data_IF_685879115376
#
_entry.id   IF_685879115376
#
_cell.length_a   1.000
_cell.length_b   1.000
_cell.length_c   1.000
_cell.angle_alpha   90.00
_cell.angle_beta   90.00
_cell.angle_gamma   90.00
#
_symmetry.space_group_name_H-M   'P 1'
#
loop_
_entity.id
_entity.type
_entity.pdbx_description
1 polymer ?
#
# COMPACT_ATOMS: atom_id res chain seq x y z
N UNK A 1 7.72 22.95 10.43
CA UNK A 1 7.51 22.07 10.44
C UNK A 1 8.06 21.24 10.45
N UNK A 2 8.79 19.93 11.03
CA UNK A 2 9.82 19.18 10.74
C UNK A 2 9.43 17.86 9.60
N UNK A 3 10.10 17.32 8.60
CA UNK A 3 10.00 16.40 8.50
C UNK A 3 9.98 15.13 8.76
N UNK A 4 8.69 14.54 8.10
CA UNK A 4 8.13 13.08 8.23
C UNK A 4 8.46 11.50 8.18
N UNK A 5 8.80 10.63 9.07
CA UNK A 5 9.49 9.38 8.52
C UNK A 5 8.59 8.47 7.86
N UNK A 6 9.02 7.82 6.99
CA UNK A 6 7.64 6.82 6.03
C UNK A 6 7.40 5.90 7.20
N UNK A 7 6.00 5.66 7.41
CA UNK A 7 5.35 5.33 8.63
C UNK A 7 5.52 3.04 8.28
N UNK A 8 5.57 2.93 7.32
CA UNK A 8 6.27 1.49 7.10
C UNK A 8 8.01 1.58 7.32
N UNK A 9 8.74 2.45 6.68
CA UNK A 9 10.05 2.29 6.95
C UNK A 9 10.68 2.04 8.28
N UNK A 10 9.57 2.93 9.01
CA UNK A 10 9.90 3.09 10.90
C UNK A 10 9.94 1.90 11.27
N UNK A 11 8.78 1.07 10.96
CA UNK A 11 8.03 -0.78 11.43
C UNK A 11 8.47 -1.42 10.90
N UNK A 12 9.85 -1.29 9.74
CA UNK A 12 10.49 -2.48 8.80
C UNK A 12 11.76 -2.81 10.33
N UNK A 13 11.64 -4.51 9.67
CA UNK A 13 12.06 -5.21 10.73
C UNK A 13 11.76 -5.63 12.16
N UNK A 14 10.38 -4.73 12.50
CA UNK A 14 9.88 -4.97 13.92
C UNK A 14 8.54 -5.69 13.42
N UNK A 15 7.24 -5.05 12.61
CA UNK A 15 6.07 -5.26 12.27
C UNK A 15 5.87 -5.84 11.20
N UNK A 16 6.81 -5.16 9.74
CA UNK A 16 6.44 -5.03 8.57
C UNK A 16 7.80 -5.82 8.02
N UNK A 17 7.67 -6.81 6.88
CA UNK A 17 8.72 -7.29 6.33
C UNK A 17 8.80 -6.56 4.77
N UNK A 18 10.27 -6.98 4.35
CA UNK A 18 10.55 -6.44 3.26
C UNK A 18 9.55 -6.99 1.67
N UNK A 19 9.56 -6.01 1.09
CA UNK A 19 8.65 -6.02 -0.33
C UNK A 19 9.49 -6.97 -1.22
N UNK A 20 10.99 -7.06 -1.08
CA UNK A 20 11.56 -7.99 -1.99
C UNK A 20 12.70 -8.75 -0.86
N UNK A 21 12.78 -9.83 -1.14
CA UNK A 21 13.38 -10.65 -0.68
C UNK A 21 14.63 -11.84 -1.22
N UNK A 22 15.72 -10.88 -1.28
CA UNK A 22 16.54 -11.90 -2.34
C UNK A 22 18.15 -11.22 -1.39
N UNK A 23 19.34 -12.31 -1.72
CA UNK A 23 20.40 -11.41 -1.39
C UNK A 23 21.43 -12.00 -2.66
N UNK A 24 22.33 -10.98 -2.53
CA UNK A 24 23.48 -11.12 -3.20
C UNK A 24 24.99 -9.51 -3.04
N UNK A 25 25.68 -10.50 -2.89
CA UNK A 25 27.10 -9.79 -2.23
C UNK A 25 27.23 -8.87 -3.71
N UNK A 26 27.33 -9.52 -4.83
CA UNK A 26 28.15 -8.27 -5.82
C UNK A 26 27.20 -7.86 -6.79
N UNK A 27 26.03 -8.38 -7.02
CA UNK A 27 25.32 -7.85 -8.42
C UNK A 27 24.32 -7.17 -7.26
N UNK A 28 24.25 -6.22 -6.55
CA UNK A 28 22.90 -5.36 -5.57
C UNK A 28 22.18 -4.67 -6.75
N UNK A 29 22.89 -3.99 -7.27
CA UNK A 29 22.62 -2.81 -8.47
C UNK A 29 22.29 -3.76 -9.23
N UNK A 30 22.47 -4.48 -10.02
CA UNK A 30 21.65 -5.79 -11.32
C UNK A 30 20.15 -6.03 -10.71
N UNK A 31 20.12 -6.52 -9.63
CA UNK A 31 19.32 -6.92 -9.08
C UNK A 31 18.17 -6.29 -8.80
N UNK A 32 18.60 -5.17 -8.00
CA UNK A 32 17.38 -3.59 -8.02
C UNK A 32 17.18 -3.05 -9.07
N UNK A 33 17.82 -2.88 -9.97
CA UNK A 33 17.27 -2.54 -11.74
C UNK A 33 16.42 -3.47 -11.94
N UNK A 34 16.53 -4.09 -11.75
CA UNK A 34 15.81 -5.64 -12.21
C UNK A 34 14.12 -5.55 -11.87
N UNK A 35 14.15 -5.38 -10.32
CA UNK A 35 13.11 -5.32 -9.48
C UNK A 35 12.81 -3.39 -10.11
N UNK A 36 13.07 -2.36 -9.74
CA UNK A 36 12.56 -2.01 -10.21
C UNK A 36 11.55 -1.13 -11.74
N UNK A 37 12.37 -2.35 -12.53
CA UNK A 37 11.76 -2.54 -13.71
C UNK A 37 10.68 -3.32 -13.75
N UNK A 38 10.91 -4.78 -13.18
CA UNK A 38 9.58 -5.35 -12.97
C UNK A 38 8.03 -4.64 -12.40
N UNK A 39 8.40 -4.18 -11.44
CA UNK A 39 7.87 -3.44 -10.30
C UNK A 39 7.24 -1.96 -11.54
N UNK A 40 7.58 -1.29 -12.20
CA UNK A 40 7.13 -0.44 -13.11
C UNK A 40 6.44 -1.17 -14.38
N UNK A 41 6.89 -2.09 -15.01
CA UNK A 41 6.24 -3.07 -16.02
C UNK A 41 4.53 -3.50 -15.47
N UNK A 42 4.73 -3.94 -14.24
CA UNK A 42 3.54 -4.65 -13.50
C UNK A 42 2.49 -3.31 -13.39
N UNK A 43 2.99 -1.66 -12.59
CA UNK A 43 2.08 -1.21 -12.22
C UNK A 43 1.58 -0.37 -13.84
N UNK A 44 2.24 -0.41 -14.86
CA UNK A 44 2.01 0.27 -15.68
C UNK A 44 0.87 -0.49 -16.78
N UNK A 45 0.85 -1.57 -16.60
CA UNK A 45 0.21 -3.18 -17.29
C UNK A 45 -1.28 -3.11 -16.69
N UNK A 46 -1.01 -3.24 -15.08
CA UNK A 46 -2.06 -3.53 -14.48
C UNK A 46 -2.34 -2.81 -13.47
N UNK A 47 -1.88 -1.24 -13.86
CA UNK A 47 -2.89 -0.18 -12.83
C UNK A 47 -4.11 0.05 -12.90
N UNK A 48 -5.06 -0.14 -13.37
CA UNK A 48 -6.24 -0.01 -13.58
C UNK A 48 -7.21 -1.90 -12.71
N UNK A 49 -6.51 -2.71 -12.48
CA UNK A 49 -7.09 -3.24 -11.40
C UNK A 49 -6.74 -2.96 -9.76
N UNK A 50 -6.40 -2.44 -9.34
CA UNK A 50 -6.27 -1.84 -7.93
C UNK A 50 -4.89 -2.63 -7.18
N UNK A 51 -4.14 -2.22 -7.52
CA UNK A 51 -2.68 -2.97 -6.67
C UNK A 51 -2.34 -2.26 -6.00
N UNK A 52 -2.58 -3.05 -5.16
CA UNK A 52 -1.83 -2.38 -3.23
C UNK A 52 -0.57 -2.62 -3.06
N UNK A 53 0.35 -3.89 -3.41
CA UNK A 53 1.60 -4.16 -2.82
C UNK A 53 2.01 -5.13 -4.02
N UNK A 54 3.16 -5.63 -4.73
CA UNK A 54 4.19 -5.90 -4.90
C UNK A 54 5.53 -6.86 -4.18
N UNK A 55 5.09 -7.91 -4.01
CA UNK A 55 6.23 -8.81 -3.36
C UNK A 55 7.16 -9.69 -3.94
N UNK A 56 8.22 -9.48 -4.53
CA UNK A 56 9.45 -9.60 -5.50
C UNK A 56 10.30 -10.95 -4.05
N UNK A 57 10.56 -12.01 -4.70
CA UNK A 57 11.21 -13.48 -4.12
C UNK A 57 12.41 -13.50 -5.49
N UNK A 58 13.60 -13.72 -4.88
CA UNK A 58 14.58 -14.15 -6.49
C UNK A 58 15.23 -14.77 -5.82
N UNK A 59 15.41 -15.87 -6.45
CA UNK A 59 16.80 -17.02 -6.31
C UNK A 59 17.46 -16.92 -7.82
N UNK A 60 18.06 -17.69 -7.51
CA UNK A 60 19.15 -17.74 -8.71
C UNK A 60 18.81 -18.07 -9.88
N UNK A 61 18.02 -19.00 -10.19
CA UNK A 61 17.24 -18.80 -11.85
C UNK A 61 16.05 -18.67 -11.49
N UNK A 62 15.13 -18.22 -10.58
CA UNK A 62 13.61 -18.16 -10.55
C UNK A 62 13.60 -16.84 -9.93
N UNK A 63 12.15 -16.65 -10.58
CA UNK A 63 11.74 -15.26 -9.70
C UNK A 63 10.33 -15.36 -9.60
N UNK A 64 9.97 -14.99 -8.41
CA UNK A 64 8.30 -15.41 -7.95
C UNK A 64 8.04 -13.63 -7.45
N UNK A 65 6.67 -13.67 -8.12
CA UNK A 65 6.67 -11.98 -8.04
C UNK A 65 4.28 -12.34 -7.61
N UNK A 66 4.58 -12.32 -6.19
CA UNK A 66 3.26 -12.23 -5.52
C UNK A 66 2.72 -10.62 -5.81
N UNK A 67 1.72 -10.88 -6.46
CA UNK A 67 0.62 -9.45 -7.08
C UNK A 67 -0.43 -9.69 -5.96
N UNK A 68 -0.45 -8.03 -4.88
CA UNK A 68 -1.65 -8.12 -4.51
C UNK A 68 -2.87 -7.15 -4.68
N UNK A 69 -4.10 -7.47 -5.03
CA UNK A 69 -4.76 -7.20 -5.86
C UNK A 69 -6.11 -7.06 -5.01
N UNK A 70 -6.67 -5.96 -5.54
CA UNK A 70 -8.64 -6.17 -4.99
C UNK A 70 -9.66 -6.68 -6.33
N UNK A 71 -9.24 -6.68 -7.46
CA UNK A 71 -9.46 -7.14 -8.33
C UNK A 71 -8.80 -8.44 -9.12
N UNK A 72 -8.82 -9.37 -8.94
CA UNK A 72 -7.69 -10.60 -9.38
C UNK A 72 -8.12 -11.18 -10.59
N UNK A 73 -9.51 -10.89 -10.65
CA UNK A 73 -10.02 -11.35 -11.74
C UNK A 73 -9.94 -10.38 -13.09
N UNK A 74 -9.72 -9.09 -12.99
CA UNK A 74 -9.21 -8.30 -13.92
C UNK A 74 -7.35 -9.25 -14.60
N UNK A 75 -6.68 -9.38 -13.57
CA UNK A 75 -5.20 -9.55 -13.55
C UNK A 75 -5.28 -10.93 -13.82
N UNK A 76 -5.89 -11.79 -14.20
CA UNK A 76 -6.26 -13.50 -14.41
C UNK A 76 -6.27 -13.42 -15.75
N UNK A 77 -7.41 -12.46 -16.36
CA UNK A 77 -8.30 -12.27 -17.59
C UNK A 77 -8.98 -13.80 -17.88
N UNK A 78 -9.50 -13.51 -19.24
CA UNK A 78 -10.03 -14.86 -19.65
C UNK A 78 -9.34 -16.22 -19.95
N UNK A 79 -9.41 -17.19 -18.77
CA UNK A 79 -9.04 -18.34 -19.02
C UNK A 79 -7.38 -18.72 -18.70
N UNK A 80 -7.28 -17.12 -18.09
CA UNK A 80 -5.55 -17.13 -17.68
C UNK A 80 -4.29 -16.14 -18.69
N UNK A 81 -5.33 -15.85 -19.94
CA UNK A 81 -4.15 -15.23 -21.00
C UNK A 81 -3.58 -14.31 -20.63
N UNK A 82 -4.26 -13.12 -19.31
CA UNK A 82 -3.38 -12.00 -18.80
C UNK A 82 -2.00 -12.70 -18.84
N UNK A 83 -1.96 -13.56 -17.19
CA UNK A 83 -1.37 -14.06 -16.46
C UNK A 83 -0.25 -14.82 -17.31
N UNK A 84 -0.94 -15.46 -18.30
CA UNK A 84 0.71 -15.63 -18.94
C UNK A 84 0.76 -15.08 -20.02
N UNK A 85 0.86 -14.05 -20.50
CA UNK A 85 0.98 -12.50 -21.18
C UNK A 85 2.03 -12.29 -20.32
N UNK A 86 1.67 -11.99 -19.02
CA UNK A 86 2.60 -10.98 -18.11
C UNK A 86 3.72 -12.11 -17.95
N UNK A 87 3.36 -13.33 -17.72
CA UNK A 87 4.76 -14.40 -17.45
C UNK A 87 5.50 -14.12 -18.59
N UNK A 88 5.02 -14.05 -19.85
CA UNK A 88 6.18 -14.55 -20.95
C UNK A 88 6.89 -13.11 -20.80
N UNK A 89 6.50 -12.02 -20.51
CA UNK A 89 6.86 -10.38 -20.99
C UNK A 89 7.69 -10.23 -20.11
N UNK A 90 7.69 -10.96 -18.30
CA UNK A 90 8.82 -10.93 -17.03
C UNK A 90 9.80 -11.51 -18.01
N UNK A 91 9.25 -13.27 -18.13
CA UNK A 91 10.55 -13.76 -18.58
C UNK A 91 11.55 -13.35 -19.86
N UNK A 92 11.52 -12.04 -20.58
CA UNK A 92 11.73 -12.01 -21.41
C UNK A 92 12.86 -10.71 -21.28
N UNK A 93 12.06 -9.96 -19.80
CA UNK A 93 12.70 -9.06 -19.63
C UNK A 93 13.98 -9.35 -18.39
N UNK A 94 13.49 -10.47 -17.96
CA UNK A 94 14.91 -11.11 -16.68
C UNK A 94 15.58 -12.11 -17.23
N UNK A 95 15.57 -12.49 -18.19
CA UNK A 95 16.08 -14.34 -18.36
C UNK A 95 16.22 -15.60 -18.10
N UNK A 96 14.87 -15.45 -16.75
CA UNK A 96 14.92 -16.15 -15.39
C UNK A 96 13.44 -16.85 -15.26
N UNK A 97 12.94 -17.88 -14.72
CA UNK A 97 12.11 -18.69 -15.02
C UNK A 97 11.22 -17.90 -13.92
N UNK A 98 10.24 -16.64 -14.51
CA UNK A 98 9.08 -16.16 -13.78
C UNK A 98 7.79 -16.98 -13.49
N UNK A 99 7.45 -17.03 -11.99
CA UNK A 99 6.14 -17.68 -11.96
C UNK A 99 5.21 -16.46 -11.08
N UNK A 100 4.02 -15.99 -11.46
CA UNK A 100 3.42 -15.01 -11.23
C UNK A 100 2.07 -15.47 -9.76
N UNK A 101 2.11 -15.35 -8.76
CA UNK A 101 0.50 -15.50 -8.07
C UNK A 101 -0.06 -14.27 -7.90
N UNK A 102 -1.17 -14.52 -7.77
CA UNK A 102 -2.03 -13.60 -7.45
C UNK A 102 -2.73 -13.74 -5.99
N UNK A 103 -2.54 -12.75 -5.28
CA UNK A 103 -3.17 -12.70 -3.94
C UNK A 103 -4.67 -11.76 -3.64
N UNK A 104 -6.04 -12.17 -3.72
CA UNK A 104 -6.61 -11.40 -3.59
C UNK A 104 -6.83 -10.60 -2.20
N UNK A 105 -6.93 -9.27 -1.72
CA UNK A 105 -7.32 -8.40 -0.88
C UNK A 105 -8.65 -8.48 -0.47
N UNK A 106 -9.20 -9.19 0.24
CA UNK A 106 -10.85 -9.21 0.78
C UNK A 106 -10.90 -7.91 1.33
N UNK A 107 -10.43 -7.02 1.82
CA UNK A 107 -10.90 -5.60 2.31
C UNK A 107 -9.58 -4.33 1.96
N UNK A 108 -10.54 -4.03 0.53
CA UNK A 108 -9.86 -2.91 -0.04
C UNK A 108 -9.83 -1.77 1.02
N UNK A 109 -10.74 -1.83 1.12
CA UNK A 109 -11.17 -0.39 2.19
C UNK A 109 -10.10 -0.07 3.45
N UNK A 110 -9.41 -1.39 4.09
CA UNK A 110 -7.95 -1.27 4.94
C UNK A 110 -7.08 -1.27 3.92
N UNK A 111 -6.48 -1.36 2.96
CA UNK A 111 -5.52 -0.86 2.16
C UNK A 111 -5.05 0.22 1.90
N UNK A 112 -4.24 1.01 2.43
CA UNK A 112 -4.18 2.51 2.19
C UNK A 112 -3.59 2.87 0.66
N UNK A 113 -2.94 1.97 0.11
CA UNK A 113 -2.71 2.07 -1.65
C UNK A 113 -3.86 1.79 -2.31
N UNK A 114 -5.24 1.42 -2.20
CA UNK A 114 -6.15 1.39 -2.92
C UNK A 114 -6.99 2.30 -2.73
N UNK A 115 -7.20 2.84 -1.07
CA UNK A 115 -7.74 3.71 -0.81
C UNK A 115 -6.82 5.49 -1.44
N UNK A 116 -6.09 5.18 -1.63
CA UNK A 116 -5.29 6.78 -2.03
C UNK A 116 -5.55 6.27 -4.09
N UNK A 117 -5.69 5.45 -4.43
CA UNK A 117 -5.93 5.19 -5.57
C UNK A 117 -7.30 5.71 -5.96
N UNK A 118 -8.33 5.03 -5.49
CA UNK A 118 -9.84 5.39 -5.30
C UNK A 118 -9.83 6.86 -5.26
N UNK A 119 -9.23 7.49 -3.93
CA UNK A 119 -9.66 9.15 -3.93
C UNK A 119 -9.14 9.49 -5.23
N UNK A 120 -7.63 9.48 -5.69
CA UNK A 120 -6.81 9.94 -6.71
C UNK A 120 -7.91 10.06 -7.90
N UNK A 121 -9.09 8.63 -8.22
CA UNK A 121 -9.21 8.30 -9.65
C UNK A 121 -10.58 9.48 -9.40
N UNK A 122 -11.81 9.29 -8.19
CA UNK A 122 -12.63 10.32 -7.67
C UNK A 122 -12.41 11.81 -8.20
N UNK A 123 -10.83 12.36 -7.84
CA UNK A 123 -10.99 13.68 -8.38
C UNK A 123 -10.06 13.87 -9.40
N UNK A 124 -9.70 12.81 -10.41
CA UNK A 124 -9.45 12.90 -11.66
C UNK A 124 -10.80 13.08 -12.32
N UNK A 125 -11.90 12.35 -12.16
CA UNK A 125 -13.13 12.30 -12.43
C UNK A 125 -13.72 13.54 -12.14
N UNK A 126 -13.43 15.14 -11.61
CA UNK A 126 -13.74 16.04 -11.10
C UNK A 126 -15.03 15.80 -9.70
N UNK A 127 -14.65 14.76 -9.27
CA UNK A 127 -15.38 14.85 -7.83
C UNK A 127 -15.05 15.74 -6.88
N UNK A 128 -16.16 16.10 -5.65
CA UNK A 128 -15.53 17.08 -5.11
C UNK A 128 -14.44 16.69 -3.89
N UNK A 129 -13.42 16.77 -3.60
CA UNK A 129 -12.12 16.81 -3.22
C UNK A 129 -13.14 16.40 -1.64
N UNK A 130 -13.40 17.16 -0.82
CA UNK A 130 -14.19 16.88 0.48
C UNK A 130 -15.12 15.95 0.71
N UNK A 131 -16.02 15.51 -0.12
CA UNK A 131 -17.19 14.33 -0.33
C UNK A 131 -15.86 12.85 -0.50
N UNK A 132 -15.00 12.75 -1.95
CA UNK A 132 -13.95 11.83 -1.85
C UNK A 132 -13.41 11.28 -0.30
N UNK A 133 -12.76 11.94 -0.13
CA UNK A 133 -12.13 12.28 1.30
C UNK A 133 -13.17 11.59 2.62
N UNK A 134 -14.08 12.35 2.50
CA UNK A 134 -14.85 11.82 4.08
C UNK A 134 -15.27 10.60 3.52
N UNK A 135 -16.05 10.20 2.16
CA UNK A 135 -16.42 8.62 1.26
C UNK A 135 -15.36 7.99 2.08
N UNK A 136 -14.36 7.86 2.02
CA UNK A 136 -12.83 7.06 2.45
C UNK A 136 -13.04 6.74 3.41
N UNK A 137 -13.01 7.90 4.24
CA UNK A 137 -12.89 8.16 5.85
C UNK A 137 -14.16 6.83 6.42
N UNK A 138 -15.28 7.27 5.68
CA UNK A 138 -16.47 6.40 6.05
C UNK A 138 -16.50 5.45 6.04
N UNK A 139 -15.87 4.59 4.90
CA UNK A 139 -15.72 3.09 3.95
C UNK A 139 -14.91 2.72 5.50
N UNK A 140 -13.89 2.54 5.33
CA UNK A 140 -12.88 2.24 5.84
C UNK A 140 -13.00 2.49 7.75
N UNK A 141 -13.61 3.06 7.99
CA UNK A 141 -13.95 2.90 9.38
C UNK A 141 -15.48 2.05 9.83
N UNK A 142 -16.08 2.18 8.66
CA UNK A 142 -17.37 0.83 8.18
C UNK A 142 -16.47 -0.77 8.02
N UNK A 143 -15.40 -0.60 7.71
CA UNK A 143 -14.39 -1.90 7.55
C UNK A 143 -14.13 -2.44 8.67
N UNK A 144 -13.64 -1.77 9.91
CA UNK A 144 -13.00 -1.70 10.73
C UNK A 144 -11.59 -1.03 11.54
N UNK A 145 -11.17 -0.11 10.48
CA UNK A 145 -10.08 0.92 11.10
C UNK A 145 -10.26 1.29 11.85
N UNK A 146 -9.29 0.84 12.95
CA UNK A 146 -9.05 2.00 14.18
C UNK A 146 -9.08 3.41 13.88
N UNK A 147 -8.55 4.00 13.16
CA UNK A 147 -8.76 5.32 12.65
C UNK A 147 -7.75 5.73 11.29
N UNK A 148 -8.24 6.38 10.64
CA UNK A 148 -7.66 6.79 9.21
C UNK A 148 -7.58 8.62 9.31
N UNK A 149 -6.28 9.05 8.15
CA UNK A 149 -6.23 9.94 8.20
C UNK A 149 -5.58 9.94 6.88
N UNK A 150 -6.66 10.99 6.15
CA UNK A 150 -6.38 11.58 4.78
C UNK A 150 -5.81 13.20 4.61
N UNK A 151 -5.04 13.27 3.61
CA UNK A 151 -4.57 14.81 3.12
C UNK A 151 -4.27 14.18 1.80
N UNK A 152 -4.90 15.49 0.96
CA UNK A 152 -4.66 15.88 0.06
C UNK A 152 -4.21 16.85 -0.38
N UNK A 153 -3.45 17.45 -1.29
CA UNK A 153 -2.22 18.90 -1.40
C UNK A 153 -2.12 18.61 -3.00
N UNK A 154 -2.53 20.29 -3.59
CA UNK A 154 -2.35 20.67 -4.92
C UNK A 154 -3.25 22.11 -5.29
N UNK A 155 -3.51 22.12 -6.30
CA UNK A 155 -5.14 22.79 -6.94
C UNK A 155 -6.40 21.96 -6.39
N UNK A 156 -6.77 22.08 -5.23
CA UNK A 156 -8.11 21.73 -4.97
C UNK A 156 -8.67 22.73 -5.61
N UNK A 157 -9.94 21.19 -6.35
CA UNK A 157 -10.78 22.28 -7.22
C UNK A 157 -10.71 22.91 -8.24
N UNK A 158 -9.34 23.21 -8.74
CA UNK A 158 -9.14 24.12 -10.17
C UNK A 158 -8.50 25.46 -9.07
N UNK A 159 -8.13 25.36 -7.85
CA UNK A 159 -7.83 26.82 -7.56
C UNK A 159 -6.80 27.32 -7.77
N UNK A 160 -6.51 28.35 -7.99
CA UNK A 160 -4.97 28.67 -8.57
C UNK A 160 -3.94 28.57 -7.54
N UNK A 161 -4.07 28.82 -6.15
CA UNK A 161 -3.19 28.81 -5.37
C UNK A 161 -3.24 27.35 -4.98
N UNK A 162 -1.88 26.54 -5.04
CA UNK A 162 -2.30 24.95 -4.00
C UNK A 162 -2.69 25.40 -2.84
N UNK A 163 -2.99 24.27 -1.82
CA UNK A 163 -3.22 24.18 -0.83
C UNK A 163 -3.41 22.70 -0.18
N UNK A 164 -3.04 22.51 1.12
CA UNK A 164 -3.35 21.51 1.20
C UNK A 164 -4.44 21.31 2.66
N UNK A 165 -5.71 19.97 2.36
CA UNK A 165 -6.35 19.92 3.05
C UNK A 165 -6.31 18.21 3.71
N UNK A 166 -6.86 18.05 4.91
CA UNK A 166 -6.65 17.20 5.43
C UNK A 166 -7.84 16.61 6.55
N UNK A 167 -8.16 15.42 6.84
CA UNK A 167 -9.26 15.09 7.69
C UNK A 167 -8.92 13.41 8.05
N UNK A 168 -9.32 13.67 9.14
CA UNK A 168 -8.83 12.23 10.11
C UNK A 168 -10.15 12.06 11.49
N UNK A 169 -9.97 10.49 11.47
CA UNK A 169 -10.84 9.71 12.39
C UNK A 169 -10.07 8.40 13.15
N UNK A 170 -11.01 8.39 14.38
CA UNK A 170 -10.02 8.01 15.42
C UNK A 170 -8.85 8.27 15.69
N UNK A 171 -8.13 7.16 16.22
CA UNK A 171 -6.71 7.20 15.99
C UNK A 171 -5.82 6.73 15.47
N UNK A 172 -4.39 7.57 14.99
CA UNK A 172 -3.42 6.81 13.91
C UNK A 172 -1.79 7.57 14.81
N UNK A 173 -1.50 6.70 15.66
CA UNK A 173 -0.63 6.80 16.86
C UNK A 173 1.03 6.15 15.67
N UNK A 174 1.55 7.45 14.84
CA UNK A 174 2.56 7.62 13.66
C UNK A 174 3.49 7.12 14.72
N UNK A 175 3.76 7.70 15.88
CA UNK A 175 5.39 7.44 17.00
C UNK A 175 5.19 5.53 17.78
N UNK A 176 4.18 5.08 17.62
CA UNK A 176 4.15 4.29 18.46
C UNK A 176 4.28 3.10 17.70
N UNK A 177 5.53 2.21 17.57
CA UNK A 177 6.11 1.24 17.02
C UNK A 177 5.26 -0.28 16.53
N UNK A 178 4.43 -0.64 17.63
CA UNK A 178 3.56 -1.71 18.26
C UNK A 178 2.49 -1.01 16.67
N UNK A 179 1.78 0.22 16.51
CA UNK A 179 0.59 0.09 15.76
C UNK A 179 1.48 0.13 14.34
N UNK A 180 0.27 -0.57 13.80
CA UNK A 180 0.26 -1.23 12.42
C UNK A 180 -0.43 -0.45 11.69
N UNK A 181 0.37 0.84 11.33
CA UNK A 181 0.04 2.06 10.09
C UNK A 181 0.26 1.52 8.79
N UNK A 182 -0.74 1.22 8.14
CA UNK A 182 -0.53 0.84 6.81
C UNK A 182 -0.55 2.58 6.09
N UNK A 183 0.31 2.88 4.79
CA UNK A 183 0.55 4.13 4.28
C UNK A 183 0.66 3.88 2.59
N UNK A 184 -0.58 4.88 2.16
CA UNK A 184 -0.40 5.10 0.76
C UNK A 184 -0.14 6.28 0.38
N UNK A 185 0.33 6.75 -0.60
CA UNK A 185 0.52 7.88 -1.67
C UNK A 185 -0.22 7.77 -3.07
N UNK A 186 -0.58 8.57 -3.91
CA UNK A 186 -1.22 7.66 -5.05
C UNK A 186 -1.21 9.54 -5.17
N UNK A 187 -0.82 9.90 -6.86
CA UNK A 187 -0.96 11.14 -7.73
C UNK A 187 -1.98 11.29 -8.42
N UNK A 188 -3.40 11.89 -8.51
CA UNK A 188 -4.60 12.18 -9.37
C UNK A 188 -3.89 13.57 -10.25
N UNK A 189 -4.03 13.07 -11.68
CA UNK A 189 -3.76 14.19 -12.96
C UNK A 189 -4.81 14.77 -12.93
N UNK A 190 -5.09 16.04 -12.94
CA UNK A 190 -6.21 16.67 -13.39
C UNK A 190 -5.92 17.73 -14.30
N UNK A 191 -6.82 18.52 -14.82
CA UNK A 191 -6.84 19.57 -16.22
C UNK A 191 -5.86 20.60 -15.64
N UNK A 192 -6.00 20.73 -14.36
CA UNK A 192 -4.93 22.20 -13.48
C UNK A 192 -3.68 21.51 -12.52
N UNK A 193 -3.39 20.10 -13.13
CA UNK A 193 -1.82 19.49 -12.61
C UNK A 193 -2.34 18.72 -11.79
N UNK A 194 -1.21 18.00 -10.81
CA UNK A 194 -1.56 16.91 -10.35
C UNK A 194 -1.76 17.27 -8.79
N UNK A 195 -2.03 16.21 -7.94
CA UNK A 195 -2.88 16.85 -6.52
C UNK A 195 -2.55 15.40 -5.87
N UNK A 196 -1.55 15.25 -5.22
CA UNK A 196 -0.71 14.32 -3.94
C UNK A 196 -1.96 13.75 -3.28
N UNK A 197 -2.07 12.63 -2.67
CA UNK A 197 -2.90 12.18 -1.73
C UNK A 197 -2.06 11.17 -1.55
N UNK A 198 -2.34 11.30 0.47
CA UNK A 198 -1.50 10.63 1.16
C UNK A 198 -2.66 9.90 2.19
N UNK A 199 -2.44 8.84 2.38
CA UNK A 199 -3.45 8.25 3.04
C UNK A 199 -2.67 7.42 4.48
N UNK A 200 -3.04 7.24 5.73
CA UNK A 200 -2.80 6.55 6.61
C UNK A 200 -3.94 5.61 7.53
N UNK A 201 -3.42 4.32 7.44
CA UNK A 201 -4.80 3.65 8.33
C UNK A 201 -4.14 2.75 9.06
N UNK A 202 -4.78 3.20 10.50
CA UNK A 202 -4.33 2.26 11.71
C UNK A 202 -5.08 0.94 11.74
N UNK A 203 -4.89 0.15 10.85
CA UNK A 203 -4.84 -1.38 11.51
C UNK A 203 -5.46 -1.84 12.98
N UNK A 204 -4.58 -1.40 13.81
CA UNK A 204 -4.60 -1.94 15.37
C UNK A 204 -3.20 -1.88 15.85
N UNK A 205 -3.13 -2.78 16.72
CA UNK A 205 -1.50 -3.16 17.61
C UNK A 205 -1.23 -4.43 17.43
N UNK A 206 -0.11 -4.50 16.96
CA UNK A 206 0.55 -6.14 16.99
C UNK A 206 1.42 -6.09 18.11
N UNK A 207 1.19 -7.05 19.07
CA UNK A 207 1.83 -7.34 20.36
C UNK A 207 3.19 -8.44 19.43
N UNK A 208 4.13 -8.59 20.01
CA UNK A 208 4.85 -10.17 20.49
C UNK A 208 4.19 -11.26 21.16
N UNK A 209 4.35 -12.27 20.05
CA UNK A 209 3.74 -13.41 20.74
C UNK A 209 3.91 -13.57 22.13
N UNK A 210 3.29 -14.18 22.78
CA UNK A 210 3.38 -14.05 24.46
C UNK A 210 3.33 -12.86 25.40
N UNK A 211 2.76 -11.84 24.65
CA UNK A 211 2.87 -10.56 25.14
C UNK A 211 1.11 -10.12 25.72
N UNK A 212 0.68 -10.95 26.63
CA UNK A 212 -0.64 -10.88 27.19
C UNK A 212 -1.14 -9.90 28.20
N UNK A 213 -1.63 -8.73 27.66
CA UNK A 213 -2.00 -7.28 28.51
C UNK A 213 -2.84 -7.90 29.99
N UNK A 214 -3.73 -9.01 29.47
CA UNK A 214 -4.30 -9.70 30.59
C UNK A 214 -3.24 -9.89 31.25
N UNK A 215 -2.43 -10.45 31.78
CA UNK A 215 -1.13 -11.15 32.50
C UNK A 215 -0.88 -9.89 33.50
N UNK A 216 -0.49 -8.67 32.90
CA UNK A 216 -0.40 -7.71 33.99
C UNK A 216 -1.45 -7.06 35.03
N UNK A 217 -2.64 -7.65 34.52
CA UNK A 217 -4.06 -6.62 35.53
C UNK A 217 -3.78 -8.26 36.47
N UNK A 218 -3.55 -9.08 36.52
CA UNK A 218 -3.47 -10.38 37.32
C UNK A 218 -2.29 -10.56 38.31
N UNK A 219 -1.33 -9.66 37.74
CA UNK A 219 0.28 -9.93 38.77
C UNK A 219 -0.05 -8.70 39.98
N UNK A 220 -0.99 -7.63 39.37
CA UNK A 220 -1.43 -6.87 40.32
C UNK A 220 -1.95 -6.99 41.40
N UNK A 221 -3.22 -7.83 41.05
CA UNK A 221 -4.14 -8.08 41.81
C UNK A 221 -3.85 -9.51 43.03
N UNK A 222 -2.07 -9.42 42.64
CA UNK A 222 -2.16 -10.83 43.46
C UNK A 222 -1.17 -10.17 44.77
N UNK A 223 -0.29 -9.30 44.55
CA UNK A 223 0.41 -8.46 45.40
C UNK A 223 -0.41 -7.32 46.48
N UNK A 224 -1.70 -7.25 46.46
CA UNK A 224 -2.13 -6.23 47.35
C UNK A 224 -3.34 -7.23 48.29
#
# INVERSE_FOLDING_TARGET
MGQKVHPGGMRLGIIHDWKAHWYTEKHFASFLHEDLEIRKHIQRKLGHAGLSTIVIRKDTNKVVVDIHTARPGIVIGKSGAEVDALRRELHDMTGKAVHVNIVEIKRPELDANLVAQSIAEQLANRVSFRRAMKRAITSAMRSGAMGIKVRSAGRLGGAEMARTEGYSEGRVPLHTLRADIDYGFWEANTTFGKIGVKVWINKGEIMPEGFDLNSRGQAEARVG
#
